data_IF_625100932325
#
_entry.id   IF_625100932325
#
_cell.length_a   1.000
_cell.length_b   1.000
_cell.length_c   1.000
_cell.angle_alpha   90.00
_cell.angle_beta   90.00
_cell.angle_gamma   90.00
#
_symmetry.space_group_name_H-M   'P 1'
#
loop_
_entity.id
_entity.type
_entity.pdbx_description
1 polymer ?
#
# COMPACT_ATOMS: atom_id res chain seq x y z
N UNK A 1 21.31 -27.10 -21.42
CA UNK A 1 21.76 -25.98 -20.74
C UNK A 1 20.95 -24.81 -21.11
N UNK A 2 20.94 -24.64 -22.72
CA UNK A 2 19.62 -23.41 -22.92
C UNK A 2 18.53 -23.78 -23.08
N UNK A 3 18.05 -25.48 -23.50
CA UNK A 3 16.78 -25.91 -23.33
C UNK A 3 16.17 -25.68 -22.10
N UNK A 4 17.41 -26.23 -20.83
CA UNK A 4 16.64 -26.22 -19.55
C UNK A 4 16.38 -24.91 -19.00
N UNK A 5 17.20 -24.04 -19.92
CA UNK A 5 16.85 -22.40 -19.29
C UNK A 5 15.29 -22.01 -19.67
N UNK A 6 14.91 -22.22 -20.79
CA UNK A 6 13.76 -22.37 -21.74
C UNK A 6 12.85 -22.92 -20.79
N UNK A 7 12.61 -24.24 -20.44
CA UNK A 7 11.62 -25.08 -20.00
C UNK A 7 11.25 -24.74 -18.57
N UNK A 8 13.09 -24.01 -17.83
CA UNK A 8 12.28 -23.60 -16.31
C UNK A 8 11.67 -22.50 -16.38
N UNK A 9 12.17 -21.22 -17.37
CA UNK A 9 11.76 -19.95 -17.99
C UNK A 9 10.41 -20.18 -17.78
N UNK A 10 9.69 -21.19 -18.81
CA UNK A 10 8.17 -21.25 -19.14
C UNK A 10 7.12 -21.67 -17.80
N UNK A 11 7.91 -22.58 -17.13
CA UNK A 11 7.19 -23.12 -15.58
C UNK A 11 7.44 -22.17 -14.70
N UNK A 12 8.74 -21.60 -14.31
CA UNK A 12 9.11 -20.72 -13.05
C UNK A 12 9.81 -19.02 -13.65
N UNK A 13 9.11 -18.55 -14.30
CA UNK A 13 9.45 -17.17 -15.01
C UNK A 13 10.28 -16.56 -13.88
N UNK A 14 10.30 -16.36 -12.58
CA UNK A 14 10.44 -15.49 -11.91
C UNK A 14 12.04 -15.48 -11.07
N UNK A 15 12.12 -17.42 -11.46
CA UNK A 15 13.54 -17.71 -10.85
C UNK A 15 14.66 -16.82 -11.31
N UNK A 16 15.72 -15.81 -10.53
CA UNK A 16 16.66 -15.60 -11.62
C UNK A 16 17.81 -17.27 -11.38
N UNK A 17 18.72 -16.95 -13.24
CA UNK A 17 19.07 -17.96 -13.82
C UNK A 17 20.31 -17.00 -14.57
N UNK A 18 21.63 -17.57 -13.52
CA UNK A 18 22.70 -17.12 -13.90
C UNK A 18 23.46 -18.14 -15.37
N UNK A 19 24.07 -18.26 -16.31
CA UNK A 19 24.44 -18.96 -17.07
C UNK A 19 25.95 -19.07 -16.99
N UNK A 20 26.56 -20.41 -16.47
CA UNK A 20 28.25 -20.16 -16.19
C UNK A 20 28.77 -20.73 -17.81
N UNK A 21 29.34 -20.69 -18.68
CA UNK A 21 30.33 -21.36 -19.71
C UNK A 21 31.95 -21.65 -19.81
N UNK A 22 32.56 -22.74 -20.34
CA UNK A 22 34.33 -22.61 -20.21
C UNK A 22 34.14 -21.75 -21.86
N UNK A 23 33.38 -21.69 -22.65
CA UNK A 23 33.98 -21.12 -23.91
C UNK A 23 33.01 -19.78 -24.14
N UNK A 24 33.85 -18.65 -23.95
CA UNK A 24 33.58 -17.17 -23.67
C UNK A 24 33.11 -16.68 -25.64
N UNK A 25 32.04 -16.96 -25.77
CA UNK A 25 31.44 -16.71 -27.31
C UNK A 25 30.51 -15.59 -26.57
N UNK A 26 30.55 -14.75 -27.40
CA UNK A 26 30.00 -13.33 -27.20
C UNK A 26 28.31 -13.45 -27.80
N UNK A 27 28.39 -14.52 -28.90
CA UNK A 27 26.96 -15.01 -29.49
C UNK A 27 26.13 -15.38 -28.53
N UNK A 28 26.60 -16.78 -27.55
CA UNK A 28 26.36 -17.11 -26.98
C UNK A 28 25.54 -16.89 -25.95
N UNK A 29 26.12 -15.75 -25.06
CA UNK A 29 25.91 -14.82 -23.93
C UNK A 29 24.71 -14.57 -24.50
N UNK A 30 24.46 -13.81 -25.63
CA UNK A 30 22.91 -12.91 -26.12
C UNK A 30 22.23 -13.55 -26.46
N UNK A 31 22.25 -15.46 -26.52
CA UNK A 31 21.45 -16.10 -26.74
C UNK A 31 20.43 -16.61 -25.41
N UNK A 32 21.51 -16.72 -24.57
CA UNK A 32 21.23 -16.93 -23.09
C UNK A 32 20.59 -15.83 -22.44
N UNK A 33 21.13 -14.49 -22.83
CA UNK A 33 20.00 -13.63 -22.08
C UNK A 33 18.36 -13.44 -22.96
N UNK A 34 18.92 -13.83 -23.97
CA UNK A 34 16.95 -13.35 -24.85
C UNK A 34 16.12 -14.61 -24.21
N UNK A 35 16.74 -15.72 -23.72
CA UNK A 35 16.30 -17.19 -23.21
C UNK A 35 15.90 -16.85 -21.46
N UNK A 36 15.84 -15.60 -21.32
CA UNK A 36 15.54 -15.60 -19.84
C UNK A 36 16.48 -15.42 -18.88
N UNK A 37 17.71 -15.95 -18.91
CA UNK A 37 18.81 -15.83 -18.18
C UNK A 37 19.37 -14.65 -17.75
N UNK A 38 19.47 -13.69 -16.36
CA UNK A 38 19.67 -12.43 -16.22
C UNK A 38 21.11 -12.00 -16.34
N UNK A 39 22.18 -13.18 -16.29
CA UNK A 39 23.44 -12.93 -16.38
C UNK A 39 24.23 -13.98 -17.22
N UNK A 40 25.86 -13.97 -17.91
CA UNK A 40 26.47 -14.78 -18.54
C UNK A 40 27.80 -14.85 -18.19
N UNK A 41 28.47 -15.70 -17.33
CA UNK A 41 29.63 -15.61 -16.84
C UNK A 41 30.55 -16.26 -17.57
N UNK A 42 31.68 -16.12 -17.54
CA UNK A 42 32.65 -17.09 -18.44
C UNK A 42 33.51 -17.98 -17.15
N UNK A 43 33.98 -19.04 -17.50
CA UNK A 43 35.23 -19.92 -16.21
C UNK A 43 36.46 -19.02 -17.16
N UNK A 44 37.77 -18.95 -16.19
CA UNK A 44 37.55 -19.31 -14.83
C UNK A 44 36.54 -18.44 -13.74
N UNK A 45 35.77 -18.40 -12.92
CA UNK A 45 34.70 -17.84 -12.67
C UNK A 45 35.11 -16.50 -11.48
N UNK A 46 35.69 -15.52 -11.97
CA UNK A 46 36.18 -14.73 -10.84
C UNK A 46 34.80 -14.14 -9.98
N UNK A 47 35.75 -14.70 -8.45
CA UNK A 47 34.96 -14.39 -7.60
C UNK A 47 34.16 -13.03 -6.94
N UNK A 48 34.61 -12.22 -7.14
CA UNK A 48 34.01 -10.69 -6.80
C UNK A 48 32.78 -10.18 -7.89
N UNK A 49 33.29 -10.81 -9.24
CA UNK A 49 31.83 -10.66 -10.01
C UNK A 49 30.87 -11.36 -10.11
N UNK A 50 31.47 -13.07 -9.65
CA UNK A 50 30.10 -14.00 -9.04
C UNK A 50 29.42 -13.48 -7.74
N UNK A 51 29.55 -12.60 -6.88
CA UNK A 51 29.38 -12.42 -5.33
C UNK A 51 28.44 -10.63 -6.04
N UNK A 52 29.16 -10.06 -7.22
CA UNK A 52 28.30 -8.51 -7.00
C UNK A 52 26.84 -9.11 -8.11
N UNK A 53 26.93 -10.13 -8.75
CA UNK A 53 25.71 -10.36 -9.67
C UNK A 53 24.99 -11.03 -8.74
N UNK A 54 25.30 -11.78 -7.83
CA UNK A 54 24.06 -12.62 -6.88
C UNK A 54 23.83 -11.75 -6.00
N UNK A 55 24.53 -10.82 -5.38
CA UNK A 55 23.79 -9.82 -4.40
C UNK A 55 22.63 -8.82 -5.00
N UNK A 56 23.16 -8.56 -6.16
CA UNK A 56 22.12 -7.74 -7.09
C UNK A 56 20.75 -8.53 -7.44
N UNK A 57 20.97 -9.33 -8.07
CA UNK A 57 19.70 -10.26 -8.42
C UNK A 57 18.82 -10.87 -6.83
N UNK A 58 19.67 -11.41 -5.87
CA UNK A 58 19.15 -11.31 -4.29
C UNK A 58 18.33 -10.41 -3.98
N UNK A 59 18.56 -9.17 -4.13
CA UNK A 59 17.94 -7.95 -3.80
C UNK A 59 16.27 -7.64 -4.57
N UNK A 60 17.46 -7.43 -5.99
CA UNK A 60 15.83 -7.67 -6.59
C UNK A 60 14.55 -8.80 -6.78
N UNK A 61 15.11 -10.01 -6.46
CA UNK A 61 14.54 -11.13 -6.35
C UNK A 61 13.78 -11.33 -4.92
N UNK A 62 13.75 -10.50 -4.13
CA UNK A 62 13.52 -10.11 -2.67
C UNK A 62 12.40 -9.21 -2.95
N UNK A 63 12.54 -8.70 -3.62
CA UNK A 63 11.73 -7.29 -4.50
C UNK A 63 10.19 -7.64 -4.70
N UNK A 64 10.78 -9.12 -6.13
CA UNK A 64 9.80 -9.40 -6.87
C UNK A 64 8.57 -10.82 -5.64
N UNK A 65 9.03 -11.01 -4.81
CA UNK A 65 8.28 -12.26 -4.21
C UNK A 65 8.16 -11.83 -2.98
N UNK A 66 8.35 -10.79 -2.52
CA UNK A 66 7.72 -9.68 -1.55
C UNK A 66 6.34 -9.39 -2.24
N UNK A 67 6.38 -8.67 -3.54
CA UNK A 67 5.39 -8.63 -4.38
C UNK A 67 4.15 -9.12 -4.66
N UNK A 68 4.62 -10.67 -4.83
CA UNK A 68 3.56 -11.76 -5.36
C UNK A 68 3.19 -12.21 -4.11
N UNK A 69 3.43 -12.18 -3.31
CA UNK A 69 3.35 -12.69 -1.44
C UNK A 69 2.25 -11.46 -0.85
N UNK A 70 2.83 -10.64 -0.85
CA UNK A 70 1.73 -9.32 -0.56
C UNK A 70 0.35 -9.40 -1.77
N UNK A 71 0.70 -9.37 -3.26
CA UNK A 71 -0.76 -10.00 -3.54
C UNK A 71 -1.50 -10.77 -3.16
N UNK A 72 -0.93 -11.77 -3.19
CA UNK A 72 -1.59 -13.41 -2.66
C UNK A 72 -2.51 -12.85 -1.26
N UNK A 73 -1.85 -12.09 -0.58
CA UNK A 73 -2.21 -11.74 0.59
C UNK A 73 -3.36 -10.51 0.49
N UNK A 74 -3.43 -10.40 -0.87
CA UNK A 74 -4.38 -8.94 -1.28
C UNK A 74 -5.46 -10.10 -1.52
N UNK A 75 -5.09 -11.32 -2.36
CA UNK A 75 -6.46 -11.85 -2.49
C UNK A 75 -6.86 -12.77 -1.47
N UNK A 76 -6.41 -12.90 -0.45
CA UNK A 76 -7.08 -13.35 0.99
C UNK A 76 -7.46 -12.02 1.06
N UNK A 77 -7.56 -10.53 0.90
CA UNK A 77 -8.48 -9.83 1.07
C UNK A 77 -9.35 -9.58 0.28
N UNK A 78 -9.37 -10.20 -0.68
CA UNK A 78 -10.52 -10.14 -1.48
C UNK A 78 -12.00 -10.62 -0.85
N UNK A 79 -11.89 -11.74 0.30
CA UNK A 79 -12.67 -12.14 0.36
C UNK A 79 -13.93 -11.24 1.55
N UNK A 80 -13.13 -10.38 2.03
CA UNK A 80 -13.90 -8.91 2.65
C UNK A 80 -14.57 -8.34 1.97
N UNK A 81 -13.66 -8.03 0.55
CA UNK A 81 -14.24 -6.94 -0.01
C UNK A 81 -15.40 -7.29 -1.39
N UNK A 82 -16.03 -8.61 -0.93
CA UNK A 82 -16.36 -9.63 -1.81
C UNK A 82 -18.02 -9.49 -1.56
N UNK A 83 -18.19 -9.40 0.26
CA UNK A 83 -19.28 -8.89 0.84
C UNK A 83 -20.22 -8.14 0.25
N UNK A 84 -21.33 -8.45 -0.16
CA UNK A 84 -22.16 -7.67 -0.57
C UNK A 84 -23.26 -6.99 0.25
N UNK A 85 -23.60 -6.31 0.91
CA UNK A 85 -24.63 -5.91 1.92
C UNK A 85 -26.24 -6.21 1.13
N UNK A 86 -26.80 -6.67 1.92
CA UNK A 86 -28.47 -6.66 1.79
C UNK A 86 -28.77 -5.09 2.20
N UNK A 87 -28.25 -4.32 3.02
CA UNK A 87 -29.04 -2.83 3.58
C UNK A 87 -28.56 -1.75 2.40
N UNK A 88 -29.62 -1.29 2.20
CA UNK A 88 -29.87 -0.50 1.07
C UNK A 88 -29.06 0.92 1.36
N UNK A 89 -28.45 1.32 2.56
CA UNK A 89 -27.46 2.18 2.36
C UNK A 89 -25.81 1.77 2.29
N UNK A 90 -25.35 0.76 2.48
CA UNK A 90 -24.11 0.05 2.01
C UNK A 90 -24.06 -0.11 0.62
N UNK A 91 -25.41 -0.43 -0.20
CA UNK A 91 -25.69 -0.67 -1.55
C UNK A 91 -25.65 0.77 -1.98
N UNK A 92 -25.92 1.93 -1.62
CA UNK A 92 -25.57 3.32 -1.79
C UNK A 92 -23.79 3.59 -2.01
N UNK A 93 -22.99 3.18 -0.83
CA UNK A 93 -22.24 3.52 -0.82
C UNK A 93 -21.11 2.80 -2.03
N UNK A 94 -21.59 1.69 -2.10
CA UNK A 94 -20.82 0.65 -3.68
C UNK A 94 -21.23 1.76 -5.11
N UNK A 95 -22.37 1.83 -5.11
CA UNK A 95 -22.81 2.50 -6.07
C UNK A 95 -21.91 3.91 -6.27
N UNK A 96 -21.63 4.68 -5.36
CA UNK A 96 -20.84 5.55 -4.95
C UNK A 96 -19.57 5.21 -5.25
N UNK A 97 -18.83 4.16 -4.80
CA UNK A 97 -17.56 3.53 -5.08
C UNK A 97 -17.61 3.33 -6.08
N UNK A 98 -18.37 2.44 -6.88
CA UNK A 98 -18.45 2.73 -8.68
C UNK A 98 -18.51 3.89 -9.38
N UNK A 99 -18.38 4.77 -9.09
CA UNK A 99 -18.81 6.05 -9.91
C UNK A 99 -17.14 6.67 -9.30
N UNK A 100 -16.92 6.39 -8.05
CA UNK A 100 -15.54 7.22 -7.94
C UNK A 100 -14.20 6.30 -7.87
N UNK A 101 -14.63 4.84 -8.52
CA UNK A 101 -13.07 4.08 -8.51
C UNK A 101 -11.60 4.42 -9.47
N UNK A 102 -11.85 5.19 -10.15
CA UNK A 102 -11.04 5.80 -11.88
C UNK A 102 -10.56 6.89 -10.87
N UNK A 103 -11.49 7.83 -9.94
CA UNK A 103 -11.17 9.33 -9.91
C UNK A 103 -10.08 9.47 -9.33
N UNK A 104 -8.96 9.82 -8.83
CA UNK A 104 -7.99 10.76 -8.06
C UNK A 104 -8.26 11.84 -7.04
N UNK A 105 -9.77 12.02 -6.91
CA UNK A 105 -10.44 13.09 -6.16
C UNK A 105 -10.53 12.24 -4.56
N UNK A 106 -10.09 12.81 -3.10
CA UNK A 106 -9.95 12.22 -2.31
C UNK A 106 -11.39 11.65 -1.81
N UNK A 107 -11.14 10.58 -1.08
CA UNK A 107 -12.36 10.36 -0.01
C UNK A 107 -12.15 10.27 1.61
N UNK A 108 -12.89 10.89 2.15
CA UNK A 108 -13.47 10.16 3.39
C UNK A 108 -14.61 9.84 3.87
N UNK A 109 -13.75 8.73 4.83
CA UNK A 109 -15.10 7.55 5.45
C UNK A 109 -14.91 8.10 6.87
N UNK A 110 -16.26 8.21 7.29
CA UNK A 110 -17.01 8.09 8.17
C UNK A 110 -17.78 7.08 8.84
N UNK A 111 -17.55 6.45 10.47
CA UNK A 111 -18.38 5.70 10.61
C UNK A 111 -17.42 4.92 12.25
N UNK A 112 -18.02 4.34 12.87
CA UNK A 112 -17.74 4.13 14.30
C UNK A 112 -16.61 2.90 14.34
N UNK A 113 -15.83 2.99 15.37
CA UNK A 113 -14.64 2.19 15.10
C UNK A 113 -15.65 1.04 15.04
N UNK A 114 -14.75 -0.34 14.16
CA UNK A 114 -15.00 -1.66 13.83
C UNK A 114 -16.07 -1.84 12.87
N UNK A 115 -16.76 -0.72 11.82
CA UNK A 115 -17.74 -0.38 10.90
C UNK A 115 -17.09 -1.22 9.60
N UNK A 116 -15.87 -0.73 9.60
CA UNK A 116 -15.04 -1.77 7.83
C UNK A 116 -14.53 -0.67 7.59
N UNK A 117 -14.35 0.39 7.77
CA UNK A 117 -13.98 1.73 7.38
C UNK A 117 -12.69 1.50 6.12
N UNK A 118 -11.83 0.60 6.60
CA UNK A 118 -10.70 0.41 6.36
C UNK A 118 -10.87 -1.21 4.94
N UNK A 119 -12.26 -1.76 5.09
CA UNK A 119 -12.32 -2.40 3.69
C UNK A 119 -12.98 -1.81 3.11
N UNK A 120 -13.84 -0.55 3.38
CA UNK A 120 -14.48 -0.07 1.84
C UNK A 120 -13.41 0.57 1.33
N UNK A 121 -12.16 1.41 1.96
CA UNK A 121 -11.24 1.85 1.72
C UNK A 121 -10.40 1.15 0.86
N UNK A 122 -10.24 -0.39 1.24
CA UNK A 122 -9.84 -1.39 0.03
C UNK A 122 -10.66 -1.22 -1.50
N UNK A 123 -11.88 -1.73 -1.00
CA UNK A 123 -12.70 -1.47 -2.02
C UNK A 123 -12.56 -0.40 -3.02
N UNK A 124 -12.59 0.77 -2.64
CA UNK A 124 -12.55 2.00 -3.31
C UNK A 124 -11.46 1.72 -3.74
N UNK A 125 -10.41 0.98 -3.76
CA UNK A 125 -8.94 0.82 -4.27
C UNK A 125 -8.74 -0.20 -5.57
N UNK A 126 -9.27 -1.24 -4.92
CA UNK A 126 -9.22 -2.55 -5.87
C UNK A 126 -10.35 -2.52 -6.72
N UNK A 127 -10.99 -1.98 -6.90
CA UNK A 127 -12.52 -2.10 -7.82
C UNK A 127 -12.11 -1.07 -9.25
N UNK A 128 -11.02 -0.25 -9.15
CA UNK A 128 -10.88 0.86 -10.20
C UNK A 128 -9.42 0.64 -10.84
N UNK A 129 -8.87 1.99 -11.41
CA UNK A 129 -7.81 1.97 -11.92
C UNK A 129 -6.15 1.98 -11.10
N UNK A 130 -6.63 1.68 -10.20
CA UNK A 130 -5.72 2.05 -9.09
C UNK A 130 -5.33 0.58 -8.17
N UNK A 131 -6.25 -0.51 -8.66
CA UNK A 131 -6.15 -2.00 -7.73
C UNK A 131 -4.58 -2.36 -8.38
N UNK A 132 -3.35 -2.13 -9.05
CA UNK A 132 -2.45 -2.44 -9.25
C UNK A 132 -1.42 -2.22 -8.84
N UNK A 133 -1.34 -0.89 -8.22
CA UNK A 133 -0.70 0.36 -7.11
C UNK A 133 -0.68 -0.64 -6.50
N UNK A 134 0.05 0.26 -5.15
CA UNK A 134 0.76 0.16 -3.90
C UNK A 134 -0.96 0.53 -2.99
N UNK A 135 -1.88 -0.12 -2.30
CA UNK A 135 -2.29 0.50 -1.26
C UNK A 135 -1.40 0.56 0.14
N UNK A 136 -0.80 1.79 0.80
CA UNK A 136 -0.54 1.94 1.97
C UNK A 136 -1.39 2.30 3.23
N UNK A 137 -1.25 1.70 4.12
CA UNK A 137 -2.47 2.46 5.42
C UNK A 137 -1.64 2.78 6.50
N UNK A 138 -1.87 3.83 6.98
CA UNK A 138 -1.41 4.27 8.06
C UNK A 138 -2.68 4.48 9.30
N UNK A 139 -2.44 4.07 10.40
CA UNK A 139 -3.14 4.47 12.22
C UNK A 139 -2.34 5.87 12.11
N UNK A 140 -3.57 7.06 12.42
CA UNK A 140 -2.50 8.00 13.50
C UNK A 140 -2.94 8.05 15.00
N UNK A 141 -3.77 7.34 15.48
CA UNK A 141 -4.14 7.47 16.53
C UNK A 141 -2.96 6.97 17.48
N UNK A 142 -2.23 5.94 17.25
CA UNK A 142 -1.15 4.80 17.75
C UNK A 142 0.18 5.71 18.11
N UNK A 143 0.07 6.56 17.51
CA UNK A 143 1.76 7.41 17.49
C UNK A 143 1.60 9.23 17.48
N UNK A 144 2.88 9.00 18.47
CA UNK A 144 3.17 10.65 18.92
C UNK A 144 3.64 10.82 17.33
N UNK A 145 3.52 12.33 17.69
CA UNK A 145 3.70 13.02 16.25
C UNK A 145 5.11 13.35 15.98
N UNK A 146 6.06 12.78 16.52
CA UNK A 146 7.40 12.71 15.82
C UNK A 146 7.22 10.91 15.23
N UNK A 147 6.78 10.35 15.31
CA UNK A 147 6.57 8.98 15.17
C UNK A 147 6.14 8.69 13.76
N UNK A 148 4.40 9.65 13.87
CA UNK A 148 3.07 9.55 12.87
C UNK A 148 4.11 10.45 11.67
N UNK A 149 5.04 11.63 12.20
CA UNK A 149 5.79 12.26 11.03
C UNK A 149 7.15 11.48 10.12
N UNK A 150 7.55 11.06 10.98
CA UNK A 150 8.63 10.21 10.64
C UNK A 150 8.28 8.89 9.52
N UNK A 151 6.80 8.14 9.71
CA UNK A 151 5.85 7.31 9.26
C UNK A 151 5.56 7.97 7.75
N UNK A 152 4.75 8.97 7.72
CA UNK A 152 4.00 9.77 6.62
C UNK A 152 5.13 10.20 6.04
N UNK A 153 6.49 10.67 6.21
CA UNK A 153 6.89 11.91 5.45
C UNK A 153 8.36 10.91 5.09
N UNK A 154 8.74 10.11 6.11
CA UNK A 154 10.38 9.21 6.41
C UNK A 154 11.20 10.48 6.92
N UNK A 155 12.60 10.01 7.07
CA UNK A 155 13.30 10.55 7.87
C UNK A 155 14.82 10.22 7.18
N UNK A 156 15.91 11.22 7.26
CA UNK A 156 16.99 11.47 7.03
C UNK A 156 17.83 10.82 8.11
N UNK A 157 19.25 9.92 7.93
CA UNK A 157 19.76 9.66 8.94
C UNK A 157 20.28 10.70 9.91
N UNK A 158 20.08 10.62 11.30
CA UNK A 158 20.51 11.55 12.21
C UNK A 158 19.02 12.56 12.13
N UNK A 159 18.10 12.97 11.88
CA UNK A 159 16.85 13.45 11.80
C UNK A 159 16.40 13.81 13.70
N UNK A 160 16.80 12.80 14.44
CA UNK A 160 16.22 12.73 15.41
C UNK A 160 17.27 11.50 16.21
N UNK A 161 16.72 11.38 18.17
CA UNK A 161 17.78 10.75 18.49
C UNK A 161 17.11 9.49 18.33
N UNK A 162 18.04 8.23 17.64
CA UNK A 162 17.84 7.08 17.38
C UNK A 162 17.08 6.69 15.50
N UNK A 163 17.62 8.03 15.03
CA UNK A 163 17.57 7.75 13.45
C UNK A 163 18.68 7.05 12.98
N UNK A 164 19.48 5.70 12.80
CA UNK A 164 20.56 5.33 12.66
C UNK A 164 20.74 5.18 11.44
N UNK A 165 19.56 5.27 10.65
CA UNK A 165 19.28 4.69 8.94
C UNK A 165 18.14 5.83 8.49
N UNK A 166 18.18 6.22 6.69
CA UNK A 166 17.31 6.66 6.28
C UNK A 166 16.02 5.70 6.18
N UNK A 167 15.26 6.04 6.56
CA UNK A 167 13.62 6.18 6.29
C UNK A 167 12.97 6.29 5.29
N UNK A 168 12.10 5.57 4.75
CA UNK A 168 10.99 5.91 3.37
C UNK A 168 9.67 6.30 4.26
N UNK A 169 8.96 7.34 3.97
CA UNK A 169 7.72 7.67 4.17
C UNK A 169 6.43 7.07 3.41
N UNK A 170 5.57 6.55 4.40
CA UNK A 170 4.10 6.18 3.56
C UNK A 170 3.77 6.68 2.30
N UNK A 171 3.89 8.54 2.28
CA UNK A 171 4.09 8.76 0.91
C UNK A 171 4.92 8.46 -0.44
N UNK A 172 6.24 8.30 -0.10
CA UNK A 172 7.00 7.32 -0.58
C UNK A 172 6.77 6.52 -1.47
N UNK A 173 6.31 5.56 -0.36
CA UNK A 173 5.78 3.92 -0.10
C UNK A 173 4.23 3.78 -1.21
N UNK A 174 3.40 4.83 -0.82
CA UNK A 174 3.00 4.72 -1.71
C UNK A 174 3.14 5.32 -3.72
N UNK A 175 3.78 6.25 -3.50
CA UNK A 175 4.07 6.41 -4.84
C UNK A 175 2.86 7.21 -5.59
N UNK A 176 2.43 6.53 -6.55
CA UNK A 176 1.21 6.56 -7.44
C UNK A 176 0.21 5.91 -7.04
N UNK A 177 0.29 5.07 -6.13
CA UNK A 177 -1.00 4.37 -5.83
C UNK A 177 -2.25 5.19 -4.98
N UNK A 178 -2.59 4.35 -3.53
CA UNK A 178 -3.21 5.27 -2.86
C UNK A 178 -2.69 5.19 -1.25
N UNK A 179 -2.74 6.42 -0.44
CA UNK A 179 -2.09 6.49 1.26
C UNK A 179 -3.90 6.72 1.97
N UNK A 180 -4.31 5.72 2.55
CA UNK A 180 -5.19 5.36 3.84
C UNK A 180 -4.12 6.35 4.73
N UNK A 181 -5.05 7.05 5.54
CA UNK A 181 -5.20 7.79 6.34
C UNK A 181 -6.13 7.28 7.46
N UNK A 182 -6.02 6.11 8.54
CA UNK A 182 -7.23 5.77 9.36
C UNK A 182 -7.17 6.45 10.55
N UNK A 183 -8.25 6.89 11.19
CA UNK A 183 -8.44 7.44 12.31
C UNK A 183 -7.69 9.31 12.52
N UNK A 184 -7.78 9.96 11.51
CA UNK A 184 -7.49 11.43 10.87
C UNK A 184 -7.74 12.34 11.76
N UNK A 185 -9.02 11.62 12.88
CA UNK A 185 -9.20 12.84 13.92
C UNK A 185 -8.29 12.89 15.02
N UNK A 186 -7.85 11.60 15.08
CA UNK A 186 -6.45 11.86 16.38
C UNK A 186 -5.26 12.87 15.68
N UNK A 187 -4.97 13.09 14.77
CA UNK A 187 -3.85 14.03 14.66
C UNK A 187 -3.74 15.48 15.10
N UNK A 188 -2.79 15.50 15.63
CA UNK A 188 -2.37 16.65 16.27
C UNK A 188 -2.88 18.28 15.10
N UNK A 189 -2.70 19.28 15.57
CA UNK A 189 -2.94 20.58 14.89
C UNK A 189 -1.36 20.72 13.98
N UNK A 190 -0.88 19.97 14.54
CA UNK A 190 0.52 20.63 13.73
C UNK A 190 0.48 19.10 12.79
N UNK A 191 0.31 18.51 12.95
CA UNK A 191 0.58 17.01 11.97
C UNK A 191 -0.92 17.54 10.69
N UNK A 192 -1.83 17.83 11.40
CA UNK A 192 -2.90 18.22 10.42
C UNK A 192 -2.37 19.38 9.38
N UNK A 193 -1.69 20.03 9.91
CA UNK A 193 -1.13 21.78 8.75
C UNK A 193 0.25 20.92 7.78
N UNK A 194 0.25 19.87 8.26
CA UNK A 194 1.65 19.58 7.17
C UNK A 194 0.89 18.65 6.28
N UNK A 195 0.30 17.80 7.18
CA UNK A 195 -0.57 17.07 6.00
C UNK A 195 -1.39 18.19 4.77
N UNK A 196 -1.93 18.86 5.05
CA UNK A 196 -2.51 19.99 4.11
C UNK A 196 -2.11 20.09 3.29
N UNK A 197 -0.37 20.54 4.04
CA UNK A 197 1.04 21.56 2.97
C UNK A 197 1.13 20.52 1.81
N UNK A 198 1.48 19.23 1.91
CA UNK A 198 1.31 18.14 1.58
C UNK A 198 0.23 17.79 0.61
N UNK A 199 -0.90 18.15 0.59
CA UNK A 199 -2.37 17.83 -0.02
C UNK A 199 -2.15 18.90 -1.46
N UNK A 200 -1.85 19.64 -0.99
CA UNK A 200 -1.49 21.23 -1.48
C UNK A 200 -0.41 21.48 -2.40
N UNK A 201 0.25 21.02 -1.99
CA UNK A 201 2.03 21.42 -2.82
C UNK A 201 2.27 20.15 -3.62
N UNK A 202 1.35 19.00 -3.15
CA UNK A 202 1.86 17.33 -4.19
C UNK A 202 3.26 17.08 -4.03
N UNK A 203 3.65 17.90 -2.60
CA UNK A 203 5.48 17.58 -2.43
C UNK A 203 5.99 17.78 -0.61
N UNK A 204 6.74 17.25 -0.48
CA UNK A 204 6.82 17.47 1.24
C UNK A 204 8.38 16.81 1.27
N UNK A 205 8.94 17.09 2.72
CA UNK A 205 10.50 17.27 2.64
C UNK A 205 10.71 15.92 3.63
N UNK A 206 11.73 14.86 3.63
CA UNK A 206 11.88 14.01 4.81
C UNK A 206 11.87 15.20 6.01
N UNK A 207 11.92 14.51 7.45
CA UNK A 207 11.83 14.75 8.61
C UNK A 207 13.76 15.02 8.12
N UNK A 208 13.82 16.43 8.77
CA UNK A 208 15.69 16.54 8.64
C UNK A 208 16.17 16.91 7.41
N UNK A 209 15.66 16.22 6.71
CA UNK A 209 15.93 17.14 5.24
C UNK A 209 15.36 17.97 4.18
N UNK A 210 16.50 18.49 3.43
CA UNK A 210 15.68 19.36 2.70
C UNK A 210 15.27 19.71 1.23
N UNK A 211 15.79 17.85 0.77
CA UNK A 211 14.83 17.63 -0.45
C UNK A 211 13.88 17.07 -0.54
N UNK A 212 12.93 18.62 -1.42
CA UNK A 212 11.87 18.16 -1.92
C UNK A 212 11.11 17.07 -3.13
N UNK A 213 10.29 15.84 -2.29
CA UNK A 213 9.75 14.96 -2.56
C UNK A 213 8.38 15.02 -3.56
N UNK A 214 7.92 14.88 -4.58
CA UNK A 214 6.83 14.95 -5.36
C UNK A 214 5.81 13.61 -4.54
N UNK A 215 4.56 14.14 -4.76
CA UNK A 215 3.23 13.00 -4.70
C UNK A 215 2.69 13.27 -5.58
N UNK A 216 2.35 11.78 -5.69
CA UNK A 216 0.76 11.84 -6.57
C UNK A 216 -0.12 10.60 -6.37
N UNK A 217 0.30 10.17 -5.04
CA UNK A 217 -1.11 9.04 -4.32
C UNK A 217 -2.49 9.90 -3.82
N UNK A 218 -2.88 8.91 -4.45
CA UNK A 218 -4.76 9.06 -4.20
C UNK A 218 -4.62 9.12 -2.59
N UNK A 219 -5.32 9.93 -2.15
CA UNK A 219 -5.83 10.15 -0.87
C UNK A 219 -7.08 9.01 -0.02
N UNK A 220 -7.59 8.37 0.87
CA UNK A 220 -8.25 7.96 1.18
C UNK A 220 -8.26 8.38 2.82
N UNK A 221 -8.98 8.81 3.62
CA UNK A 221 -9.08 9.34 4.69
C UNK A 221 -10.30 8.38 5.67
N UNK A 222 -9.63 8.14 6.55
CA UNK A 222 -11.13 7.94 7.70
C UNK A 222 -10.72 8.20 9.16
N UNK A 223 -12.50 8.45 9.60
CA UNK A 223 -12.41 9.13 11.12
C UNK A 223 -13.66 8.14 11.93
N UNK A 224 -13.37 7.86 13.06
CA UNK A 224 -14.86 7.51 13.69
C UNK A 224 -15.09 8.78 15.06
N UNK A 225 -14.42 9.72 14.69
CA UNK A 225 -14.60 10.74 15.34
C UNK A 225 -15.55 12.13 14.52
N UNK A 226 -16.51 12.53 15.14
CA UNK A 226 -17.15 14.11 14.37
C UNK A 226 -16.40 14.99 13.81
N UNK A 227 -15.56 14.84 12.90
CA UNK A 227 -14.79 16.14 12.83
C UNK A 227 -15.32 17.67 12.50
N UNK A 228 -16.61 17.68 12.65
CA UNK A 228 -17.47 18.84 13.04
C UNK A 228 -17.49 19.53 14.19
N UNK A 229 -17.50 18.82 14.71
CA UNK A 229 -17.23 18.83 16.48
C UNK A 229 -16.28 19.04 17.15
N UNK A 230 -15.01 18.21 16.40
CA UNK A 230 -13.42 18.60 16.85
C UNK A 230 -13.23 20.02 16.06
N UNK A 231 -13.82 20.80 14.73
CA UNK A 231 -13.83 21.80 14.58
C UNK A 231 -14.07 22.85 15.27
N UNK A 232 -15.31 22.63 15.72
CA UNK A 232 -16.31 23.29 16.69
C UNK A 232 -15.20 23.79 18.10
N UNK A 233 -14.62 22.52 18.89
CA UNK A 233 -13.58 22.63 19.98
C UNK A 233 -12.25 23.07 19.57
N UNK A 234 -11.52 23.27 18.03
CA UNK A 234 -10.23 23.96 17.43
C UNK A 234 -9.51 22.82 17.93
N UNK A 235 -10.02 21.20 17.66
CA UNK A 235 -9.13 20.27 17.80
C UNK A 235 -8.42 20.21 16.57
N UNK A 236 -9.28 20.00 15.54
CA UNK A 236 -9.44 19.79 14.15
C UNK A 236 -9.42 20.86 12.87
N UNK A 237 -8.54 21.27 12.03
CA UNK A 237 -8.81 22.47 11.36
C UNK A 237 -9.53 22.56 10.35
N UNK A 238 -10.36 23.45 10.35
CA UNK A 238 -11.80 23.52 8.90
C UNK A 238 -11.05 23.31 7.36
N UNK A 239 -9.46 23.89 7.43
CA UNK A 239 -9.52 23.97 6.07
C UNK A 239 -9.14 22.34 5.31
N UNK A 240 -8.41 21.77 6.33
CA UNK A 240 -8.04 20.03 6.38
C UNK A 240 -9.25 19.80 5.57
N UNK A 241 -10.49 19.82 6.31
CA UNK A 241 -11.41 19.09 6.48
C UNK A 241 -11.65 19.16 4.73
N UNK A 242 -12.06 20.62 4.70
CA UNK A 242 -12.79 20.74 3.44
C UNK A 242 -11.32 19.91 2.41
N UNK A 243 -10.93 19.99 2.09
CA UNK A 243 -9.57 19.44 1.16
C UNK A 243 -9.78 17.81 1.19
N UNK A 244 -9.84 17.11 2.28
CA UNK A 244 -10.35 15.50 2.41
C UNK A 244 -12.18 15.53 1.81
N UNK A 245 -12.73 16.28 2.42
CA UNK A 245 -14.24 16.21 2.18
C UNK A 245 -14.95 16.10 0.51
N UNK A 246 -14.27 16.11 -0.17
CA UNK A 246 -14.61 15.58 -1.38
C UNK A 246 -15.49 15.14 -1.62
N UNK A 247 -15.56 13.58 -1.49
CA UNK A 247 -16.47 13.14 -1.41
C UNK A 247 -16.38 12.06 0.18
N UNK A 248 -17.48 11.67 0.70
CA UNK A 248 -18.01 11.72 1.82
C UNK A 248 -18.85 10.85 1.82
N UNK A 249 -18.28 9.49 2.72
CA UNK A 249 -18.66 7.94 2.54
C UNK A 249 -19.03 8.16 4.31
N UNK A 250 -20.80 7.58 4.64
CA UNK A 250 -21.05 7.81 6.09
C UNK A 250 -21.01 6.13 6.38
N UNK A 251 -20.39 5.00 7.11
CA UNK A 251 -20.42 3.83 7.02
C UNK A 251 -21.59 3.76 8.15
N UNK A 252 -22.95 3.03 7.77
CA UNK A 252 -23.98 2.79 9.18
C UNK A 252 -23.22 1.73 10.05
N UNK A 253 -23.33 1.81 11.55
CA UNK A 253 -23.07 1.06 12.61
C UNK A 253 -23.86 -0.57 12.17
N UNK A 254 -23.32 -1.58 12.42
CA UNK A 254 -23.90 -2.74 12.37
C UNK A 254 -24.98 -3.03 13.34
N UNK A 255 -25.48 -1.97 13.91
CA UNK A 255 -26.95 -2.48 15.03
C UNK A 255 -28.18 -2.00 14.01
N UNK A 256 -27.46 -0.62 12.73
CA UNK A 256 -28.60 -0.07 11.93
C UNK A 256 -28.80 -1.20 10.67
N UNK A 257 -27.39 -1.80 10.25
CA UNK A 257 -27.38 -2.69 9.05
C UNK A 257 -27.69 -4.39 9.75
N UNK A 258 -28.48 -4.54 9.94
CA UNK A 258 -28.86 -5.93 11.28
C UNK A 258 -29.08 -7.21 10.38
N UNK A 259 -29.54 -6.77 9.04
CA UNK A 259 -29.18 -7.74 7.81
C UNK A 259 -27.79 -8.20 7.53
N UNK A 260 -26.86 -7.37 7.60
CA UNK A 260 -25.62 -7.83 7.35
C UNK A 260 -25.12 -8.67 8.29
N UNK A 261 -25.74 -9.50 9.36
CA UNK A 261 -25.17 -9.61 10.97
C UNK A 261 -24.87 -11.42 10.29
N UNK A 262 -25.88 -11.90 9.93
CA UNK A 262 -26.13 -13.31 9.27
C UNK A 262 -24.37 -13.92 8.07
N UNK A 263 -24.47 -13.03 7.42
CA UNK A 263 -23.77 -12.85 6.43
C UNK A 263 -22.35 -12.61 6.76
N UNK A 264 -22.15 -11.78 7.76
CA UNK A 264 -20.93 -11.37 8.15
C UNK A 264 -20.21 -12.12 9.53
N UNK A 265 -21.51 -13.71 10.04
CA UNK A 265 -21.10 -14.84 10.86
C UNK A 265 -20.88 -15.68 10.30
N UNK A 266 -21.19 -15.96 9.04
CA UNK A 266 -20.81 -17.25 8.07
C UNK A 266 -19.48 -16.64 7.45
N UNK A 267 -19.14 -15.79 7.63
CA UNK A 267 -18.10 -15.20 6.03
C UNK A 267 -16.81 -15.62 7.93
N UNK A 268 -17.06 -15.18 8.99
CA UNK A 268 -16.37 -15.13 9.72
C UNK A 268 -16.09 -16.63 10.17
N UNK A 269 -17.03 -17.48 10.45
CA UNK A 269 -16.38 -18.91 10.53
C UNK A 269 -15.81 -19.68 9.48
N UNK A 270 -15.90 -19.48 7.86
CA UNK A 270 -15.24 -19.41 6.96
C UNK A 270 -13.65 -19.28 6.95
N UNK A 271 -13.69 -18.07 7.67
CA UNK A 271 -12.38 -17.53 7.83
C UNK A 271 -11.67 -18.45 9.13
N UNK A 272 -12.06 -18.92 10.08
CA UNK A 272 -11.91 -19.28 11.70
C UNK A 272 -11.56 -20.77 11.07
N UNK A 273 -11.92 -20.94 10.35
CA UNK A 273 -12.25 -22.76 9.94
C UNK A 273 -10.98 -23.02 8.71
N UNK A 274 -10.47 -21.85 7.87
CA UNK A 274 -9.14 -21.77 6.78
C UNK A 274 -8.08 -21.53 7.92
N UNK A 275 -8.21 -20.56 8.76
CA UNK A 275 -6.61 -20.18 9.89
C UNK A 275 -6.81 -21.28 10.49
N UNK A 276 -7.90 -22.01 11.27
CA UNK A 276 -7.26 -23.04 11.87
C UNK A 276 -7.34 -24.04 11.74
N UNK A 277 -7.43 -25.06 10.12
CA UNK A 277 -7.64 -26.04 8.99
C UNK A 277 -8.56 -27.08 10.23
N UNK A 278 -9.72 -26.18 10.14
CA UNK A 278 -11.10 -27.10 10.51
C UNK A 278 -12.13 -27.34 9.72
#
# INVERSE_FOLDING_TARGET
GLDFLRELKSEEPLIPVVMITAYGNIKNAVVCLKAGAINYITKPIDRELLLSVLTRELESSSIKRDNISLRESLEACSNYTNLESLDPRMQEIDSIIGRIKDSPATVLILGESGTGKEITAKRIHYSGLYRSRPFIGVNCAALNDNLLESELFGHEKGAFTGAFSRKLGRFELAGSGTLFLDEIGDMSLAMQAKLLRVLQERSFERVGGTRTILTDCRIIAASNQDLQDLISRGAFREDLYYRLSLIVLEIPPLRARSCDIEPLIDLFIQQANLEYNR
#
